data_IF_660353622815
#
_entry.id   IF_660353622815
#
_cell.length_a   1.000
_cell.length_b   1.000
_cell.length_c   1.000
_cell.angle_alpha   90.00
_cell.angle_beta   90.00
_cell.angle_gamma   90.00
#
_symmetry.space_group_name_H-M   'P 1'
#
loop_
_entity.id
_entity.type
_entity.pdbx_description
1 polymer ?
#
# COMPACT_ATOMS: atom_id res chain seq x y z
N UNK A 1 -5.81 14.27 -2.83
CA UNK A 1 -5.12 12.95 -2.93
C UNK A 1 -7.25 12.28 -3.38
N UNK A 2 -7.06 11.58 -4.26
CA UNK A 2 -7.88 11.22 -4.88
C UNK A 2 -7.82 9.72 -5.25
N UNK A 3 -8.45 8.50 -4.67
CA UNK A 3 -8.99 7.19 -5.31
C UNK A 3 -10.07 6.91 -5.50
N UNK A 4 -10.17 6.26 -7.15
CA UNK A 4 -11.57 6.05 -7.44
C UNK A 4 -12.51 6.71 -7.14
N UNK A 5 -12.02 8.50 -7.17
CA UNK A 5 -12.95 9.96 -7.68
C UNK A 5 -13.02 10.30 -6.05
N UNK A 6 -12.78 9.64 -5.23
CA UNK A 6 -13.20 9.40 -3.57
C UNK A 6 -12.28 10.21 -2.98
N UNK A 7 -11.94 11.23 -2.29
CA UNK A 7 -11.17 12.17 -1.84
C UNK A 7 -10.83 11.08 -0.21
N UNK A 8 -9.69 11.29 -0.24
CA UNK A 8 -8.77 10.27 1.07
C UNK A 8 -8.45 11.38 1.85
N UNK A 9 -9.21 10.77 3.18
CA UNK A 9 -8.49 11.50 4.47
C UNK A 9 -7.66 11.01 5.14
N UNK A 10 -6.44 12.01 4.56
CA UNK A 10 -5.25 11.69 5.21
C UNK A 10 -5.00 11.71 6.93
N UNK A 11 -5.87 12.71 7.72
CA UNK A 11 -6.54 13.19 8.69
C UNK A 11 -5.10 14.20 9.41
N UNK A 12 -5.82 15.41 9.30
CA UNK A 12 -5.16 16.51 9.88
C UNK A 12 -3.86 16.46 11.04
N UNK A 13 -4.18 15.79 12.11
CA UNK A 13 -3.20 15.27 12.84
C UNK A 13 -2.40 14.41 13.03
N UNK A 14 -2.56 13.49 12.03
CA UNK A 14 -1.38 12.68 11.40
C UNK A 14 -0.16 12.68 11.11
N UNK A 15 0.70 11.79 12.04
CA UNK A 15 2.18 12.34 11.59
C UNK A 15 2.89 11.44 10.29
N UNK A 16 2.40 11.75 9.34
CA UNK A 16 2.82 11.54 7.68
C UNK A 16 3.63 12.19 7.49
N UNK A 17 4.66 11.35 7.41
CA UNK A 17 5.76 12.13 6.61
C UNK A 17 6.22 11.74 5.02
N UNK A 18 5.31 10.39 4.66
CA UNK A 18 5.14 9.90 3.35
C UNK A 18 4.22 9.27 2.78
N UNK A 19 4.03 8.79 1.58
CA UNK A 19 2.79 8.74 0.85
C UNK A 19 3.55 7.39 0.36
N UNK A 20 3.29 5.88 0.03
CA UNK A 20 3.85 4.85 -1.39
C UNK A 20 2.96 4.68 -1.71
N UNK A 21 2.96 4.55 -3.37
CA UNK A 21 1.90 3.54 -3.98
C UNK A 21 2.72 2.17 -4.32
N UNK A 22 1.54 1.33 -4.33
CA UNK A 22 3.08 -0.22 -4.30
C UNK A 22 1.48 -1.06 -5.02
N UNK A 23 2.12 -1.83 -6.65
CA UNK A 23 1.94 -2.90 -7.13
C UNK A 23 2.80 -3.90 -6.87
N UNK A 24 3.27 -3.92 -5.92
CA UNK A 24 4.19 -5.23 -5.99
C UNK A 24 4.32 -5.64 -4.29
N UNK A 25 4.20 -6.50 -3.71
CA UNK A 25 3.91 -7.04 -2.97
C UNK A 25 4.99 -6.84 -2.08
N UNK A 26 5.95 -6.43 -1.99
CA UNK A 26 7.81 -6.00 -1.50
C UNK A 26 8.26 -4.79 -1.86
N UNK A 27 9.30 -3.85 -1.07
CA UNK A 27 9.85 -2.94 -1.70
C UNK A 27 11.49 -3.27 -0.66
N UNK A 28 12.60 -2.68 -1.16
CA UNK A 28 13.74 -2.15 -0.87
C UNK A 28 14.24 -3.46 0.11
N UNK A 29 14.45 -4.55 -0.83
CA UNK A 29 14.95 -5.64 -0.09
C UNK A 29 14.23 -6.77 0.68
N UNK A 30 12.52 -6.69 -0.29
CA UNK A 30 11.63 -7.95 0.49
C UNK A 30 11.35 -7.30 1.64
N UNK A 31 11.01 -5.44 1.97
CA UNK A 31 9.86 -5.48 2.71
C UNK A 31 8.30 -5.01 2.24
N UNK A 32 7.60 -5.77 3.20
CA UNK A 32 5.71 -5.52 3.13
C UNK A 32 5.60 -4.89 3.58
N UNK A 33 5.63 -3.24 2.90
CA UNK A 33 5.03 -2.34 3.47
C UNK A 33 3.20 -2.67 3.91
N UNK A 34 2.62 -3.06 3.20
CA UNK A 34 0.74 -3.06 3.08
C UNK A 34 0.49 -4.05 4.36
N UNK A 35 1.60 -5.09 4.75
CA UNK A 35 1.66 -5.82 6.21
C UNK A 35 0.99 -7.05 5.61
N UNK A 36 0.35 -7.79 6.76
CA UNK A 36 -0.30 -9.35 7.04
C UNK A 36 -1.38 -8.64 6.70
N UNK A 37 -2.57 -9.04 5.60
CA UNK A 37 -4.42 -9.15 6.22
C UNK A 37 -4.66 -9.86 7.24
N UNK A 38 -4.99 -9.35 8.28
CA UNK A 38 -5.59 -10.11 9.33
C UNK A 38 -6.87 -11.18 8.77
N UNK A 39 -6.51 -12.26 9.13
CA UNK A 39 -7.47 -13.14 9.36
C UNK A 39 -8.59 -13.13 10.12
N UNK A 40 -9.67 -11.99 9.89
CA UNK A 40 -10.53 -11.97 11.31
C UNK A 40 -11.50 -13.33 11.30
N UNK A 41 -11.82 -13.49 12.71
CA UNK A 41 -13.06 -14.14 12.96
C UNK A 41 -14.01 -13.57 12.93
N UNK A 42 -15.03 -14.12 11.92
CA UNK A 42 -16.18 -14.13 11.63
C UNK A 42 -17.04 -13.08 12.46
N UNK A 43 -16.99 -11.78 12.71
CA UNK A 43 -18.19 -11.34 13.29
C UNK A 43 -19.42 -10.55 11.49
N UNK A 44 -20.05 -11.04 11.65
CA UNK A 44 -21.37 -10.90 10.76
C UNK A 44 -21.57 -9.19 11.27
N UNK A 45 -21.36 -8.37 10.96
CA UNK A 45 -21.78 -6.94 10.72
C UNK A 45 -22.15 -6.33 9.28
N UNK A 46 -23.53 -6.76 8.83
CA UNK A 46 -23.62 -6.23 7.42
C UNK A 46 -24.01 -5.04 7.48
N UNK A 47 -23.15 -3.97 7.26
CA UNK A 47 -22.41 -2.44 6.80
C UNK A 47 -22.28 -2.58 5.68
N UNK A 48 -22.73 -2.18 4.89
CA UNK A 48 -22.43 -2.18 3.36
C UNK A 48 -21.18 -0.79 3.83
N UNK A 49 -19.65 -1.38 3.36
CA UNK A 49 -18.24 -1.03 3.58
C UNK A 49 -18.56 0.44 2.95
N UNK A 50 -18.17 1.50 3.52
CA UNK A 50 -17.56 2.71 2.81
C UNK A 50 -15.77 1.78 2.40
N UNK A 51 -15.42 2.23 1.14
CA UNK A 51 -14.13 1.55 0.88
C UNK A 51 -13.35 2.52 1.43
N UNK A 52 -13.35 3.87 2.59
CA UNK A 52 -12.59 4.24 3.54
C UNK A 52 -12.37 3.54 4.96
N UNK A 53 -13.25 2.67 5.30
CA UNK A 53 -13.19 2.02 6.72
C UNK A 53 -11.94 1.22 6.79
N UNK A 54 -10.85 1.78 7.81
CA UNK A 54 -9.72 1.27 8.33
C UNK A 54 -10.26 0.27 8.78
N UNK A 55 -11.05 -0.32 9.48
CA UNK A 55 -11.22 -2.13 9.39
C UNK A 55 -11.30 -2.70 8.15
N UNK A 56 -12.37 -1.83 7.28
CA UNK A 56 -12.13 -2.74 6.28
C UNK A 56 -10.88 -3.46 5.39
N UNK A 57 -10.20 -1.96 4.67
CA UNK A 57 -8.87 -1.86 4.49
C UNK A 57 -8.11 -2.82 5.23
N UNK A 58 -7.78 -3.22 6.32
CA UNK A 58 -7.27 -4.08 7.29
C UNK A 58 -7.69 -5.75 6.63
N UNK A 59 -8.81 -5.96 5.91
CA UNK A 59 -9.08 -7.32 5.79
C UNK A 59 -8.91 -7.42 4.06
N UNK A 60 -8.64 -6.63 3.32
CA UNK A 60 -8.11 -6.47 1.78
C UNK A 60 -6.11 -7.04 1.69
N UNK A 61 -6.47 -8.05 1.25
CA UNK A 61 -5.09 -8.72 0.29
C UNK A 61 -4.75 -8.00 -0.71
N UNK A 62 -3.24 -7.72 -0.74
CA UNK A 62 -2.46 -6.98 -1.58
C UNK A 62 -2.51 -8.46 -3.07
N UNK A 63 -2.81 -7.86 -3.96
CA UNK A 63 -2.54 -8.89 -5.11
C UNK A 63 -2.23 -7.91 -6.43
N UNK A 64 -0.92 -8.42 -7.12
CA UNK A 64 -0.70 -7.93 -8.29
C UNK A 64 -1.56 -8.05 -9.65
N UNK A 65 -2.03 -9.17 -9.59
CA UNK A 65 -3.11 -9.42 -10.29
C UNK A 65 -4.57 -9.00 -10.61
N UNK A 66 -4.96 -7.92 -9.38
CA UNK A 66 -6.32 -7.17 -9.58
C UNK A 66 -6.32 -6.18 -10.14
N UNK A 67 -5.78 -5.39 -10.72
CA UNK A 67 -5.49 -4.59 -11.53
C UNK A 67 -5.59 -3.40 -10.28
N UNK A 68 -5.45 -3.26 -9.16
CA UNK A 68 -5.48 -2.17 -7.84
C UNK A 68 -4.17 -2.09 -7.72
N UNK A 69 -3.71 -1.37 -7.29
CA UNK A 69 -2.52 -0.70 -6.43
C UNK A 69 -2.77 -0.46 -4.53
N UNK A 70 -2.25 -0.49 -3.88
CA UNK A 70 -2.13 -0.15 -2.37
C UNK A 70 -1.43 1.00 -2.32
N UNK A 71 -2.38 1.87 -1.65
CA UNK A 71 -1.74 3.26 -0.93
C UNK A 71 -1.34 3.05 0.07
N UNK A 72 -0.37 3.47 1.16
CA UNK A 72 -0.19 3.69 1.92
C UNK A 72 0.64 4.86 2.69
N UNK A 73 0.54 5.14 3.74
CA UNK A 73 0.77 6.24 4.56
C UNK A 73 2.24 5.87 5.49
N UNK A 74 3.47 6.59 5.42
CA UNK A 74 4.59 6.52 6.39
C UNK A 74 4.32 7.69 7.33
N UNK A 75 4.61 6.97 9.05
CA UNK A 75 4.68 8.06 9.78
C UNK A 75 5.74 8.50 10.46
N UNK A 76 7.18 7.39 9.94
CA UNK A 76 8.29 7.87 10.35
C UNK A 76 9.56 6.73 10.22
N UNK A 77 10.22 7.33 10.66
CA UNK A 77 11.80 6.39 10.24
C UNK A 77 11.43 5.54 11.69
N UNK A 78 11.14 5.43 12.74
CA UNK A 78 10.73 4.26 13.29
C UNK A 78 9.76 3.47 12.66
N UNK A 79 8.95 3.69 12.37
CA UNK A 79 7.73 2.72 11.85
C UNK A 79 8.37 2.10 10.82
N UNK A 80 9.28 2.63 9.55
CA UNK A 80 10.10 1.84 8.59
C UNK A 80 11.22 0.73 9.02
N UNK A 81 11.89 0.99 10.26
CA UNK A 81 12.28 0.02 10.91
C UNK A 81 11.68 -0.94 11.40
N UNK A 82 10.39 -0.76 12.11
CA UNK A 82 9.78 -2.04 12.39
C UNK A 82 9.27 -2.52 10.87
N UNK A 83 8.52 -2.01 10.14
CA UNK A 83 8.49 -2.62 9.05
C UNK A 83 9.73 -3.65 8.10
N UNK A 84 10.53 -2.84 8.53
CA UNK A 84 11.93 -3.81 7.55
C UNK A 84 12.09 -5.35 8.46
N UNK A 85 11.76 -5.06 10.05
CA UNK A 85 12.37 -6.40 11.09
C UNK A 85 10.66 -6.78 10.73
N UNK A 86 9.69 -6.86 9.93
CA UNK A 86 8.44 -7.31 9.89
C UNK A 86 7.23 -7.37 10.64
N UNK A 87 7.48 -6.69 12.12
CA UNK A 87 7.04 -6.22 13.51
C UNK A 87 5.41 -5.47 12.62
N UNK A 88 5.48 -4.79 12.03
CA UNK A 88 4.80 -3.43 11.80
C UNK A 88 4.49 -3.33 10.22
N UNK A 89 3.37 -3.27 9.73
CA UNK A 89 3.07 -2.57 8.21
C UNK A 89 2.39 -1.50 8.95
N UNK A 90 2.65 -0.75 7.22
CA UNK A 90 2.44 0.82 7.07
C UNK A 90 1.05 1.25 7.23
N UNK A 91 0.50 2.33 7.39
CA UNK A 91 -0.97 2.70 7.47
C UNK A 91 -1.56 2.78 6.14
N UNK A 92 -2.66 2.10 6.14
CA UNK A 92 -3.43 1.62 4.88
C UNK A 92 -4.30 2.74 4.52
N UNK A 93 -4.36 3.06 3.22
CA UNK A 93 -5.07 4.32 3.02
C UNK A 93 -6.21 4.31 2.14
N UNK A 94 -5.48 3.35 1.11
CA UNK A 94 -6.86 2.79 0.15
C UNK A 94 -6.16 1.54 -0.55
N UNK A 95 -7.17 0.74 -0.87
CA UNK A 95 -6.51 -0.07 -2.21
C UNK A 95 -7.42 0.34 -3.75
N UNK A 96 -7.17 0.95 -4.90
CA UNK A 96 -7.79 1.37 -5.80
C UNK A 96 -7.77 1.38 -7.16
N UNK A 97 -8.23 1.47 -8.19
CA UNK A 97 -7.91 1.73 -9.74
C UNK A 97 -6.89 2.47 -10.06
N UNK A 98 -7.11 3.85 -9.77
CA UNK A 98 -7.15 5.20 -9.89
C UNK A 98 -6.16 5.49 -9.04
N UNK A 99 -5.47 6.70 -8.85
CA UNK A 99 -5.30 7.28 -8.06
C UNK A 99 -4.73 9.17 -8.62
N UNK A 100 -4.95 9.75 -7.63
CA UNK A 100 -4.66 11.37 -8.50
C UNK A 100 -4.73 12.28 -7.17
N UNK A 101 -3.36 13.12 -7.78
CA UNK A 101 -2.29 13.87 -6.50
C UNK A 101 -2.12 15.28 -7.13
N UNK A 102 -2.82 16.10 -6.50
CA UNK A 102 -2.37 17.21 -6.48
C UNK A 102 -1.02 17.84 -5.69
N UNK A 103 -0.39 18.41 -5.96
CA UNK A 103 0.92 19.13 -5.48
C UNK A 103 1.49 20.38 -5.62
N UNK A 104 1.28 21.04 -4.89
CA UNK A 104 2.04 22.38 -4.36
C UNK A 104 3.12 23.03 -3.84
N UNK A 105 4.02 22.25 -3.98
CA UNK A 105 5.46 22.45 -3.90
C UNK A 105 6.25 21.27 -3.93
N UNK A 106 7.45 21.55 -4.33
CA UNK A 106 8.46 20.54 -4.65
C UNK A 106 8.73 19.58 -3.93
N UNK A 107 8.77 17.95 -4.21
CA UNK A 107 9.24 17.31 -3.26
C UNK A 107 9.97 15.95 -3.40
N UNK A 108 10.60 15.72 -2.85
CA UNK A 108 11.27 14.01 -3.16
C UNK A 108 10.31 12.72 -3.50
N UNK A 109 10.33 12.23 -4.38
CA UNK A 109 10.04 11.69 -5.44
C UNK A 109 10.60 10.32 -5.89
N UNK A 110 10.47 9.26 -6.07
CA UNK A 110 11.53 8.13 -6.31
C UNK A 110 10.10 6.86 -6.92
N UNK A 111 10.49 6.39 -8.35
CA UNK A 111 10.02 5.41 -8.74
C UNK A 111 10.71 4.38 -9.19
N UNK A 112 10.35 3.17 -8.85
CA UNK A 112 11.25 2.24 -9.27
C UNK A 112 12.52 1.96 -8.88
N UNK A 113 13.16 2.63 -7.68
CA UNK A 113 14.76 3.67 -8.02
C UNK A 113 15.21 4.55 -8.19
N UNK A 114 14.44 5.22 -8.98
CA UNK A 114 15.11 6.49 -9.50
C UNK A 114 14.29 7.78 -8.99
N UNK A 115 14.89 8.72 -8.07
CA UNK A 115 14.67 9.08 -7.72
C UNK A 115 15.17 10.67 -7.81
N UNK A 116 14.19 11.68 -7.38
CA UNK A 116 13.81 13.20 -8.80
C UNK A 116 13.12 14.15 -7.33
N UNK A 117 13.59 15.67 -7.52
CA UNK A 117 12.70 16.23 -7.14
C UNK A 117 11.19 16.74 -8.05
N UNK A 118 10.27 16.52 -7.49
CA UNK A 118 9.01 16.18 -8.54
C UNK A 118 8.35 18.04 -8.18
N UNK A 119 8.53 18.91 -9.04
CA UNK A 119 7.44 20.27 -9.31
C UNK A 119 6.15 19.55 -8.70
N UNK A 120 5.58 21.37 -8.16
CA UNK A 120 3.84 21.04 -8.40
C UNK A 120 3.63 20.69 -9.70
N UNK A 121 2.48 19.57 -9.89
CA UNK A 121 1.95 19.05 -10.64
C UNK A 121 0.51 18.24 -10.13
N UNK A 122 -0.01 17.43 -10.78
CA UNK A 122 -0.98 16.90 -11.15
C UNK A 122 -0.73 15.00 -11.45
N UNK A 123 -0.55 14.63 -10.77
CA UNK A 123 -0.02 12.85 -10.81
C UNK A 123 -1.36 11.93 -10.98
N UNK A 124 -0.97 11.90 -12.12
CA UNK A 124 -2.11 10.76 -12.00
C UNK A 124 -1.32 9.31 -12.56
N UNK A 125 -2.26 8.27 -11.70
CA UNK A 125 -1.43 6.70 -11.82
C UNK A 125 -2.67 6.01 -11.96
N UNK A 126 -2.48 5.39 -12.87
CA UNK A 126 -3.59 4.07 -13.93
C UNK A 126 -2.96 2.82 -13.99
N UNK A 127 -3.35 1.40 -14.01
CA UNK A 127 -2.80 0.75 -13.90
C UNK A 127 -3.24 0.94 -15.86
N UNK A 128 -1.80 0.72 -16.70
CA UNK A 128 -1.89 0.52 -18.27
C UNK A 128 -2.08 -0.76 -18.84
N UNK A 129 -0.82 -1.29 -18.46
CA UNK A 129 -1.03 -3.03 -19.06
C UNK A 129 -0.52 -4.19 -18.24
N UNK A 130 -0.60 -5.58 -18.38
CA UNK A 130 -0.43 -6.54 -17.43
C UNK A 130 0.27 -7.54 -18.35
N UNK A 131 0.95 -7.99 -17.65
CA UNK A 131 1.84 -9.23 -18.21
C UNK A 131 2.06 -10.60 -17.72
N UNK A 132 2.01 -12.27 -18.10
CA UNK A 132 1.94 -12.71 -16.99
C UNK A 132 3.38 -12.90 -16.63
N UNK A 133 3.61 -13.17 -15.51
CA UNK A 133 5.01 -13.57 -14.81
C UNK A 133 4.99 -14.74 -14.07
N UNK A 134 6.30 -15.68 -14.43
CA UNK A 134 6.24 -17.05 -13.74
C UNK A 134 6.71 -16.67 -12.58
N UNK A 135 6.00 -17.61 -11.24
CA UNK A 135 6.23 -16.78 -10.50
C UNK A 135 6.98 -18.53 -9.61
N UNK A 136 8.05 -18.12 -9.02
CA UNK A 136 8.66 -19.81 -8.19
C UNK A 136 7.45 -20.24 -7.21
N UNK A 137 7.62 -21.38 -7.11
CA UNK A 137 6.45 -22.34 -6.25
C UNK A 137 7.18 -22.08 -4.87
N UNK A 138 6.07 -21.60 -4.15
CA UNK A 138 5.80 -21.18 -2.43
C UNK A 138 6.82 -21.90 -1.83
N UNK A 139 7.53 -21.88 -1.42
CA UNK A 139 8.71 -23.01 -0.55
C UNK A 139 7.96 -23.98 0.63
N UNK A 140 7.72 -24.84 0.10
CA UNK A 140 7.09 -25.63 1.35
C UNK A 140 8.08 -25.52 2.66
N UNK A 141 7.52 -24.88 3.60
CA UNK A 141 8.12 -25.31 4.90
C UNK A 141 8.99 -26.52 4.74
N UNK A 142 9.89 -26.41 4.95
CA UNK A 142 10.87 -28.24 5.44
C UNK A 142 10.66 -28.46 6.57
N UNK A 143 9.67 -29.28 6.92
CA UNK A 143 9.20 -29.96 8.36
C UNK A 143 9.96 -30.62 8.59
N UNK A 144 11.24 -29.95 9.45
CA UNK A 144 12.42 -30.56 9.80
C UNK A 144 11.47 -32.00 10.84
N UNK A 145 11.65 -33.38 10.48
CA UNK A 145 10.98 -34.43 11.10
C UNK A 145 12.31 -34.67 12.01
N UNK A 146 11.73 -34.53 13.31
CA UNK A 146 12.48 -34.88 14.76
C UNK A 146 11.87 -36.02 15.12
#
# INVERSE_FOLDING_TARGET
LQCDGETIDLGQDSSLEGIAILNIHSIYGGSNLWGRSRKGKTRFNFQLPNANDKAFLQSRVQDIGDGLVELVGLESAMQMGQIKAGVRGARRLSQCSTVVIETFKSFPMQIDGEPWMQPPCMIQITHKNQVKMLVGKKASRWRRVE
#
